data_IF_775198017660
#
_entry.id   IF_775198017660
#
_cell.length_a   1.000
_cell.length_b   1.000
_cell.length_c   1.000
_cell.angle_alpha   90.00
_cell.angle_beta   90.00
_cell.angle_gamma   90.00
#
_symmetry.space_group_name_H-M   'P 1'
#
loop_
_entity.id
_entity.type
_entity.pdbx_description
1 polymer ?
#
# COMPACT_ATOMS: atom_id res chain seq x y z
N UNK A 1 17.37 -7.18 -23.95
CA UNK A 1 19.01 -7.09 -24.73
C UNK A 1 19.83 -6.86 -23.54
N UNK A 2 21.13 -7.59 -23.43
CA UNK A 2 22.27 -7.73 -22.23
C UNK A 2 23.39 -7.58 -22.86
N UNK A 3 24.34 -6.56 -21.79
CA UNK A 3 25.26 -5.93 -22.42
C UNK A 3 26.69 -7.29 -21.82
N UNK A 4 27.54 -6.42 -22.21
CA UNK A 4 29.54 -7.67 -22.47
C UNK A 4 29.41 -8.11 -20.90
N UNK A 5 28.54 -7.38 -20.25
CA UNK A 5 28.73 -8.10 -18.45
C UNK A 5 27.37 -8.68 -17.94
N UNK A 6 27.24 -9.54 -19.11
CA UNK A 6 25.32 -9.99 -18.92
C UNK A 6 24.48 -9.07 -18.07
N UNK A 7 24.60 -7.59 -17.47
CA UNK A 7 23.82 -6.80 -17.11
C UNK A 7 22.50 -6.53 -18.23
N UNK A 8 20.95 -7.04 -18.20
CA UNK A 8 19.99 -5.99 -18.42
C UNK A 8 20.16 -4.82 -19.37
N UNK A 9 19.91 -4.73 -20.65
CA UNK A 9 20.38 -3.39 -20.99
C UNK A 9 18.73 -2.59 -20.85
N UNK A 10 19.27 -1.30 -19.84
CA UNK A 10 17.78 -0.40 -19.56
C UNK A 10 17.82 0.59 -20.90
N UNK A 11 16.61 0.09 -21.69
CA UNK A 11 16.56 0.93 -23.02
C UNK A 11 16.30 2.66 -22.36
N UNK A 12 15.66 2.71 -21.18
CA UNK A 12 15.50 4.25 -20.72
C UNK A 12 14.99 4.11 -19.19
N UNK A 13 15.77 4.92 -18.08
CA UNK A 13 15.93 5.19 -16.79
C UNK A 13 14.67 6.78 -16.66
N UNK A 14 13.99 6.39 -15.83
CA UNK A 14 13.13 7.40 -15.80
C UNK A 14 12.80 8.02 -13.84
N UNK A 15 13.14 9.06 -13.69
CA UNK A 15 12.85 9.57 -12.03
C UNK A 15 11.46 9.58 -12.17
N UNK A 16 10.43 9.38 -11.17
CA UNK A 16 9.21 9.42 -10.70
C UNK A 16 9.64 10.34 -9.11
N UNK A 17 8.44 11.11 -9.33
CA UNK A 17 8.68 12.54 -8.06
C UNK A 17 6.97 12.24 -7.62
N UNK A 18 6.65 11.64 -6.21
CA UNK A 18 5.69 12.08 -5.48
C UNK A 18 5.71 13.32 -4.28
N UNK A 19 4.60 14.03 -4.27
CA UNK A 19 4.21 14.92 -3.77
C UNK A 19 3.22 14.23 -2.71
N UNK A 20 3.69 14.57 -1.39
CA UNK A 20 2.09 14.79 -1.04
C UNK A 20 2.19 15.79 0.80
N UNK A 21 1.04 15.89 0.97
CA UNK A 21 0.78 16.42 2.48
C UNK A 21 -0.26 15.30 3.46
N UNK A 22 0.58 14.94 4.79
CA UNK A 22 -0.40 14.25 5.28
C UNK A 22 -0.69 15.15 6.70
N UNK A 23 -1.63 14.57 7.15
CA UNK A 23 -1.93 15.90 8.48
C UNK A 23 -2.69 14.48 9.40
N UNK A 24 -2.24 14.31 10.33
CA UNK A 24 -2.31 13.87 11.68
C UNK A 24 -2.92 14.14 12.84
N UNK A 25 -3.97 14.39 13.58
CA UNK A 25 -4.27 14.31 14.71
C UNK A 25 -4.50 13.23 15.61
N UNK A 26 -3.56 13.44 16.96
CA UNK A 26 -3.63 12.66 18.19
C UNK A 26 -4.62 13.41 19.10
N UNK A 27 -5.99 12.53 18.71
CA UNK A 27 -7.28 12.77 19.34
C UNK A 27 -7.44 11.95 20.30
N UNK A 28 -6.80 10.97 21.03
CA UNK A 28 -6.79 10.35 22.29
C UNK A 28 -5.30 9.35 22.50
N UNK A 29 -4.63 9.74 23.42
CA UNK A 29 -3.45 9.10 23.90
C UNK A 29 -3.18 8.57 25.73
N UNK A 30 -3.79 7.74 25.47
CA UNK A 30 -3.70 6.77 27.06
C UNK A 30 -3.13 5.88 26.97
N UNK A 31 -2.80 5.49 27.95
CA UNK A 31 -2.03 4.06 28.43
C UNK A 31 -2.18 2.57 27.46
N UNK A 32 -2.85 2.29 27.46
CA UNK A 32 -3.77 1.34 26.54
C UNK A 32 -4.40 1.31 25.48
N UNK A 33 -5.16 3.20 24.83
CA UNK A 33 -5.50 3.15 23.26
C UNK A 33 -5.28 4.40 23.39
N UNK A 34 -4.83 4.36 21.94
CA UNK A 34 -4.86 5.77 20.98
C UNK A 34 -5.65 5.66 19.99
N UNK A 35 -6.38 7.26 19.72
CA UNK A 35 -6.91 7.05 18.54
C UNK A 35 -6.69 8.21 17.46
N UNK A 36 -5.99 7.97 16.44
CA UNK A 36 -5.35 9.06 15.55
C UNK A 36 -6.09 9.34 13.90
N UNK A 37 -7.27 10.18 13.90
CA UNK A 37 -7.64 10.53 12.40
C UNK A 37 -6.42 11.10 11.90
N UNK A 38 -6.31 10.69 10.42
CA UNK A 38 -5.52 11.35 9.78
C UNK A 38 -6.17 11.48 8.18
N UNK A 39 -5.79 12.61 7.86
CA UNK A 39 -6.02 12.61 6.08
C UNK A 39 -4.82 13.21 5.28
N UNK A 40 -4.69 12.53 4.00
CA UNK A 40 -3.26 12.50 3.22
C UNK A 40 -4.05 12.46 1.74
N UNK A 41 -3.40 13.39 1.36
CA UNK A 41 -3.04 13.85 -0.01
C UNK A 41 -1.73 13.61 -0.66
N UNK A 42 -1.53 12.70 -2.27
CA UNK A 42 -0.51 11.87 -2.68
C UNK A 42 -1.09 12.60 -4.32
N UNK A 43 0.11 13.20 -4.68
CA UNK A 43 0.42 13.06 -6.10
C UNK A 43 1.65 12.75 -6.84
N UNK A 44 1.84 12.09 -7.73
CA UNK A 44 2.76 11.56 -8.91
C UNK A 44 2.58 12.89 -9.90
N UNK A 45 4.11 13.34 -9.53
CA UNK A 45 4.25 14.47 -10.89
C UNK A 45 4.27 14.36 -12.05
N UNK A 46 4.94 12.97 -12.57
CA UNK A 46 4.99 13.03 -14.17
C UNK A 46 4.32 12.11 -14.71
N UNK A 47 2.73 11.64 -14.03
CA UNK A 47 1.70 11.18 -14.37
C UNK A 47 0.46 11.97 -14.75
N UNK A 48 -0.41 12.24 -15.59
CA UNK A 48 -1.04 13.04 -15.84
C UNK A 48 -2.04 12.65 -14.49
N UNK A 49 -2.94 13.81 -14.39
CA UNK A 49 -3.85 13.77 -13.05
C UNK A 49 -3.35 12.70 -11.93
N UNK A 50 -2.44 12.05 -11.93
CA UNK A 50 -2.29 11.08 -10.67
C UNK A 50 -2.49 11.40 -9.15
N UNK A 51 -3.46 11.45 -8.74
CA UNK A 51 -4.20 11.63 -7.39
C UNK A 51 -4.55 11.24 -6.58
N UNK A 52 -4.31 11.09 -5.37
CA UNK A 52 -5.18 10.16 -4.07
C UNK A 52 -5.40 10.73 -3.24
N UNK A 53 -6.75 10.67 -2.65
CA UNK A 53 -7.07 11.43 -0.67
C UNK A 53 -7.21 9.82 -0.04
N UNK A 54 -6.80 10.14 0.97
CA UNK A 54 -6.71 8.93 1.84
C UNK A 54 -7.01 10.11 2.74
N UNK A 55 -8.61 9.45 3.64
CA UNK A 55 -8.29 10.13 5.20
C UNK A 55 -8.58 8.25 5.93
N UNK A 56 -8.59 8.08 7.14
CA UNK A 56 -8.69 7.43 8.04
C UNK A 56 -8.46 7.64 9.18
N UNK A 57 -8.71 6.38 10.39
CA UNK A 57 -8.04 6.38 11.86
C UNK A 57 -7.22 5.34 12.37
N UNK A 58 -5.95 5.83 12.81
CA UNK A 58 -5.26 4.70 13.38
C UNK A 58 -5.39 4.64 14.93
N UNK A 59 -6.58 3.17 14.89
CA UNK A 59 -7.19 3.04 15.91
C UNK A 59 -5.88 1.54 16.69
N UNK A 60 -5.02 2.21 18.36
CA UNK A 60 -4.45 1.17 18.44
C UNK A 60 -4.95 1.02 20.40
N UNK A 61 -4.98 -0.28 20.33
CA UNK A 61 -5.69 -0.78 21.54
C UNK A 61 -4.24 -2.00 22.59
N UNK A 62 -4.05 -1.82 23.51
CA UNK A 62 -2.91 -2.56 23.98
C UNK A 62 -2.15 -1.81 24.69
N UNK A 63 -1.44 -2.84 25.56
CA UNK A 63 0.08 -2.24 25.86
C UNK A 63 1.14 -2.51 25.14
N UNK A 64 2.99 -2.06 25.28
CA UNK A 64 3.79 -1.41 24.67
C UNK A 64 4.17 -3.21 24.08
N UNK A 65 3.58 -4.35 24.96
CA UNK A 65 4.39 -5.85 23.80
C UNK A 65 3.25 -6.66 23.51
N UNK A 66 1.95 -5.89 23.74
CA UNK A 66 1.01 -6.78 23.37
C UNK A 66 0.20 -5.76 22.83
N UNK A 67 -0.72 -5.28 21.95
CA UNK A 67 -1.60 -4.70 20.80
C UNK A 67 -2.36 -4.98 19.81
N UNK A 68 -3.34 -4.66 19.23
CA UNK A 68 -3.59 -4.87 17.77
C UNK A 68 -4.04 -3.02 17.14
N UNK A 69 -3.50 -2.59 16.51
CA UNK A 69 -3.52 -1.70 15.54
C UNK A 69 -4.55 -1.70 14.40
N UNK A 70 -5.60 -1.12 13.93
CA UNK A 70 -6.76 -0.84 13.36
C UNK A 70 -6.65 0.21 12.78
N UNK A 71 -6.58 0.09 11.18
CA UNK A 71 -6.14 0.86 10.45
C UNK A 71 -7.94 1.27 9.34
N UNK A 72 -8.68 1.56 9.42
CA UNK A 72 -9.65 2.00 8.35
C UNK A 72 -9.42 2.83 7.69
N UNK A 73 -9.78 3.19 6.51
CA UNK A 73 -8.98 4.12 5.33
C UNK A 73 -10.01 4.05 4.45
N UNK A 74 -10.48 5.02 3.83
CA UNK A 74 -11.17 5.30 2.57
C UNK A 74 -10.42 6.09 2.03
N UNK A 75 -10.25 5.67 0.56
CA UNK A 75 -9.83 5.81 -0.22
C UNK A 75 -10.16 6.70 -1.53
N UNK A 76 -10.23 7.80 -1.85
CA UNK A 76 -10.47 8.69 -3.08
C UNK A 76 -9.27 8.96 -4.50
N UNK A 77 -9.54 8.41 -5.51
CA UNK A 77 -7.76 8.64 -6.55
C UNK A 77 -8.50 8.47 -7.99
N UNK A 78 -7.67 9.28 -8.52
CA UNK A 78 -7.66 9.14 -10.28
C UNK A 78 -7.49 7.76 -10.57
N UNK A 79 -7.84 7.50 -11.83
CA UNK A 79 -7.66 6.05 -12.83
C UNK A 79 -5.95 6.18 -13.03
N UNK A 80 -5.23 7.20 -12.85
CA UNK A 80 -3.94 7.24 -12.77
C UNK A 80 -3.08 7.33 -11.46
N UNK A 81 -3.78 6.95 -10.90
CA UNK A 81 -3.11 7.18 -9.10
C UNK A 81 -2.94 5.25 -8.37
N UNK A 82 -2.06 4.57 -8.12
CA UNK A 82 -1.84 3.64 -7.82
C UNK A 82 -1.95 3.59 -6.54
N UNK A 83 -3.16 3.14 -5.44
CA UNK A 83 -2.97 3.13 -3.99
C UNK A 83 -1.49 2.76 -3.63
N UNK A 84 -1.30 1.41 -3.45
CA UNK A 84 -0.21 0.80 -3.64
C UNK A 84 1.34 0.91 -3.64
N UNK A 85 1.39 2.56 -4.51
CA UNK A 85 2.74 2.35 -5.73
C UNK A 85 3.75 2.72 -4.27
N UNK A 86 3.84 2.88 -2.92
CA UNK A 86 4.94 3.03 -2.13
C UNK A 86 3.97 2.23 -0.65
N UNK A 87 4.01 0.99 -1.07
CA UNK A 87 3.69 -0.11 -0.01
C UNK A 87 4.98 -0.64 -0.08
N UNK A 88 4.97 -1.39 1.44
CA UNK A 88 6.58 -2.23 1.65
C UNK A 88 6.59 -3.41 0.74
N UNK A 89 5.74 -3.82 0.30
CA UNK A 89 5.52 -4.75 -0.62
C UNK A 89 5.36 -4.62 -2.37
N UNK A 90 6.19 -2.85 -2.16
CA UNK A 90 5.98 -2.92 -3.71
C UNK A 90 6.80 -3.71 -4.82
N UNK A 91 7.97 -4.45 -4.34
CA UNK A 91 8.48 -5.22 -4.94
C UNK A 91 7.91 -6.62 -5.49
N UNK A 92 7.15 -7.02 -4.28
CA UNK A 92 6.16 -8.39 -4.45
C UNK A 92 5.06 -8.17 -5.39
N UNK A 93 4.59 -6.95 -5.11
CA UNK A 93 3.63 -6.61 -6.15
C UNK A 93 3.30 -5.86 -7.29
N UNK A 94 4.67 -5.65 -7.52
CA UNK A 94 5.20 -4.65 -8.54
C UNK A 94 4.55 -4.80 -10.27
N UNK A 95 4.71 -6.33 -10.58
CA UNK A 95 4.01 -6.97 -11.37
C UNK A 95 2.91 -7.69 -11.31
N UNK A 96 1.98 -7.86 -9.91
CA UNK A 96 0.74 -8.35 -9.54
C UNK A 96 -0.61 -6.67 -9.74
N UNK A 97 -0.25 -5.92 -10.73
CA UNK A 97 -1.14 -5.00 -10.18
C UNK A 97 -2.02 -4.50 -11.50
N UNK A 98 -1.33 -5.52 -12.65
CA UNK A 98 -2.17 -5.74 -13.34
C UNK A 98 -3.22 -6.54 -13.46
N UNK A 99 -4.59 -6.52 -12.54
CA UNK A 99 -5.78 -7.40 -13.01
C UNK A 99 -6.82 -7.28 -14.18
N UNK A 100 -6.45 -6.25 -15.13
CA UNK A 100 -7.15 -6.16 -16.38
C UNK A 100 -6.44 -7.64 -17.56
N UNK A 101 -5.53 -7.44 -17.98
CA UNK A 101 -4.83 -8.08 -18.48
C UNK A 101 -3.81 -8.89 -18.10
N UNK A 102 -3.69 -10.11 -19.05
CA UNK A 102 -2.66 -11.35 -19.38
C UNK A 102 -1.07 -11.01 -19.17
N UNK A 103 -0.78 -9.44 -19.92
CA UNK A 103 0.41 -8.50 -19.86
C UNK A 103 0.93 -8.57 -19.01
N UNK A 104 2.24 -8.91 -18.65
CA UNK A 104 3.02 -8.70 -16.97
C UNK A 104 3.24 -7.13 -17.68
N UNK A 105 2.54 -6.24 -16.34
CA UNK A 105 3.34 -4.60 -16.44
C UNK A 105 3.49 -4.57 -15.27
N UNK A 106 4.03 -3.45 -15.00
CA UNK A 106 5.02 -3.05 -13.78
C UNK A 106 3.79 -1.80 -13.46
N UNK A 107 3.57 -1.82 -11.70
CA UNK A 107 2.79 -0.87 -11.61
C UNK A 107 3.25 0.59 -12.25
N UNK A 108 4.31 1.08 -12.47
CA UNK A 108 4.00 2.32 -13.16
C UNK A 108 3.26 2.52 -14.52
N UNK A 109 3.78 1.34 -15.40
CA UNK A 109 3.23 1.00 -16.90
C UNK A 109 1.84 1.23 -16.94
N UNK A 110 1.04 0.37 -15.58
CA UNK A 110 -0.56 0.39 -15.78
C UNK A 110 -1.10 2.02 -15.63
N UNK A 111 -0.54 2.26 -14.42
CA UNK A 111 -0.76 4.05 -14.47
C UNK A 111 -0.68 4.93 -15.21
N UNK A 112 0.61 4.89 -16.11
CA UNK A 112 0.50 5.50 -17.58
C UNK A 112 -0.13 5.02 -18.52
N UNK A 113 -0.72 3.89 -18.57
CA UNK A 113 -1.41 3.84 -19.57
C UNK A 113 -3.03 3.82 -19.20
N UNK A 114 -3.22 4.23 -18.41
CA UNK A 114 -4.94 4.62 -17.66
C UNK A 114 -4.87 5.50 -18.50
N UNK A 115 -6.35 5.71 -18.17
CA UNK A 115 -7.14 7.59 -19.14
C UNK A 115 -7.07 8.38 -17.79
N UNK A 116 -6.18 9.29 -18.40
CA UNK A 116 -6.27 10.67 -17.07
C UNK A 116 -7.68 11.01 -16.68
N UNK A 117 -8.51 10.80 -17.88
CA UNK A 117 -10.38 11.43 -17.48
C UNK A 117 -10.91 10.23 -16.99
N UNK A 118 -10.78 8.78 -16.99
CA UNK A 118 -11.52 7.83 -16.65
C UNK A 118 -11.53 8.57 -15.47
N UNK A 119 -12.92 7.53 -15.41
CA UNK A 119 -14.00 7.36 -13.07
C UNK A 119 -12.77 7.07 -12.35
N UNK A 120 -12.98 7.52 -11.77
CA UNK A 120 -12.47 7.52 -10.29
C UNK A 120 -12.45 6.58 -8.87
N UNK A 121 -10.92 6.14 -8.75
CA UNK A 121 -11.75 4.95 -8.05
C UNK A 121 -11.72 5.33 -6.28
N UNK A 122 -12.42 4.35 -5.84
CA UNK A 122 -13.45 4.96 -4.67
C UNK A 122 -13.41 3.53 -3.43
N UNK A 123 -12.95 3.82 -2.70
CA UNK A 123 -13.45 2.35 -1.74
C UNK A 123 -12.34 2.33 -0.61
N UNK A 124 -12.51 1.24 0.31
CA UNK A 124 -12.27 1.27 1.66
C UNK A 124 -10.61 0.53 1.53
N UNK A 125 -10.04 0.50 2.65
CA UNK A 125 -8.75 0.12 3.07
C UNK A 125 -8.39 -0.49 4.22
N UNK A 126 -8.47 -1.30 4.78
CA UNK A 126 -8.55 -1.74 6.13
C UNK A 126 -6.83 -2.06 6.75
N UNK A 127 -6.48 -2.33 7.34
CA UNK A 127 -5.20 -2.48 7.93
C UNK A 127 -5.49 -2.75 9.26
N UNK A 128 -5.50 -4.15 9.25
CA UNK A 128 -5.48 -4.42 11.14
C UNK A 128 -3.36 -5.70 11.20
N UNK A 129 -2.73 -4.71 12.57
CA UNK A 129 -1.87 -5.23 12.38
C UNK A 129 -1.95 -5.85 14.11
N UNK A 130 -1.64 -7.32 14.07
CA UNK A 130 -1.73 -7.56 15.46
C UNK A 130 -0.04 -8.18 16.07
N UNK A 131 0.25 -7.12 17.25
CA UNK A 131 1.27 -7.49 17.73
C UNK A 131 1.51 -8.31 19.22
N UNK A 132 2.25 -9.44 19.02
CA UNK A 132 2.62 -9.93 20.42
C UNK A 132 3.95 -10.26 20.35
N UNK A 133 4.68 -9.53 21.17
CA UNK A 133 6.00 -9.52 22.07
C UNK A 133 6.80 -8.81 20.84
N UNK A 134 7.56 -10.06 20.09
CA UNK A 134 8.52 -10.12 18.89
C UNK A 134 7.59 -10.44 17.34
N UNK A 135 6.55 -10.98 17.82
CA UNK A 135 5.70 -11.62 16.78
C UNK A 135 4.63 -10.27 16.45
N UNK A 136 4.29 -10.51 14.86
CA UNK A 136 3.50 -9.97 14.21
C UNK A 136 3.11 -10.46 13.16
N UNK A 137 1.82 -9.99 13.13
CA UNK A 137 0.88 -10.26 11.99
C UNK A 137 -0.10 -8.97 11.50
N UNK A 138 0.12 -8.53 10.06
CA UNK A 138 -0.45 -7.97 9.30
C UNK A 138 -1.56 -8.52 8.60
N UNK A 139 -3.02 -7.74 8.24
CA UNK A 139 -3.32 -8.28 7.43
C UNK A 139 -4.02 -6.93 6.93
N UNK A 140 -4.70 -7.10 5.23
CA UNK A 140 -4.57 -5.65 4.58
C UNK A 140 -5.80 -6.28 3.63
N UNK A 141 -7.23 -5.63 4.09
CA UNK A 141 -8.39 -5.65 2.96
C UNK A 141 -8.87 -4.52 2.39
N UNK A 142 -8.85 -4.56 0.98
CA UNK A 142 -9.26 -3.74 -0.21
C UNK A 142 -10.60 -3.75 -0.66
N UNK A 143 -10.97 -3.10 -0.91
CA UNK A 143 -11.96 -3.29 -1.91
C UNK A 143 -12.28 -1.40 -2.59
N UNK A 144 -12.22 -1.26 -3.77
CA UNK A 144 -12.56 0.07 -4.74
C UNK A 144 -13.31 -0.21 -5.89
N UNK A 145 -13.78 -1.02 -5.97
CA UNK A 145 -14.64 -0.75 -7.05
C UNK A 145 -15.80 -1.62 -7.31
N UNK A 146 -15.93 -2.52 -5.67
CA UNK A 146 -16.77 -3.86 -5.24
C UNK A 146 -16.27 -5.18 -4.81
N UNK A 147 -16.85 -6.17 -4.53
CA UNK A 147 -16.86 -7.29 -3.76
C UNK A 147 -14.98 -8.45 -4.95
N UNK A 148 -15.92 -8.03 -6.04
CA UNK A 148 -14.53 -8.82 -7.20
C UNK A 148 -13.04 -8.09 -7.69
N UNK A 149 -13.21 -6.82 -6.91
CA UNK A 149 -12.03 -6.00 -7.20
C UNK A 149 -11.56 -6.21 -5.92
N UNK A 150 -11.51 -6.64 -4.97
CA UNK A 150 -10.96 -6.78 -3.78
C UNK A 150 -10.05 -7.18 -3.40
N UNK A 151 -8.85 -7.40 -2.22
CA UNK A 151 -7.48 -7.76 -2.04
C UNK A 151 -7.68 -8.14 -0.85
N UNK A 152 -7.17 -9.26 -0.57
CA UNK A 152 -7.06 -9.83 0.87
C UNK A 152 -5.22 -9.72 1.26
N UNK A 153 -4.60 -9.34 2.27
CA UNK A 153 -3.09 -9.98 1.99
C UNK A 153 -2.84 -10.13 3.53
N UNK A 154 -2.46 -11.09 3.89
CA UNK A 154 -2.13 -11.66 5.21
C UNK A 154 0.10 -11.49 5.06
N UNK A 155 0.68 -10.96 5.97
CA UNK A 155 1.69 -10.97 6.34
C UNK A 155 1.94 -11.78 7.73
N UNK A 156 3.12 -12.00 8.18
CA UNK A 156 3.37 -12.89 9.45
C UNK A 156 4.87 -12.62 9.64
N UNK A 157 5.56 -11.75 10.37
CA UNK A 157 6.82 -11.10 10.75
C UNK A 157 7.48 -12.12 12.39
N UNK A 158 8.57 -13.07 12.42
CA UNK A 158 9.23 -13.25 13.08
C UNK A 158 10.36 -12.67 13.55
N UNK A 159 11.12 -12.42 13.79
CA UNK A 159 12.26 -11.60 14.51
C UNK A 159 12.56 -13.15 15.30
N UNK A 160 13.91 -13.53 14.32
CA UNK A 160 14.96 -14.66 15.14
C UNK A 160 15.80 -14.07 15.56
N UNK A 161 16.08 -13.54 17.35
CA UNK A 161 17.31 -12.63 17.19
C UNK A 161 17.27 -11.38 17.31
N UNK A 162 18.02 -10.39 16.86
CA UNK A 162 18.33 -9.58 16.82
C UNK A 162 18.63 -9.05 14.89
N UNK A 163 19.34 -9.98 14.26
CA UNK A 163 20.02 -10.07 13.04
C UNK A 163 18.99 -10.99 12.27
N UNK A 164 17.99 -11.47 12.40
CA UNK A 164 17.30 -12.31 11.41
C UNK A 164 15.68 -11.76 11.55
N UNK A 165 14.96 -11.50 10.03
CA UNK A 165 13.91 -11.64 9.96
C UNK A 165 12.82 -12.49 9.24
N UNK A 166 12.09 -13.58 9.89
CA UNK A 166 11.44 -14.13 8.86
C UNK A 166 10.45 -14.08 8.49
N UNK A 167 9.77 -14.17 7.16
CA UNK A 167 8.45 -13.12 6.75
C UNK A 167 7.82 -14.03 6.01
N UNK A 168 6.41 -14.45 6.24
CA UNK A 168 5.64 -14.85 5.00
C UNK A 168 4.47 -14.42 4.76
N UNK A 169 4.32 -14.59 3.45
CA UNK A 169 2.92 -13.33 3.17
C UNK A 169 2.03 -13.92 2.00
N UNK A 170 1.26 -13.86 2.26
CA UNK A 170 -0.39 -14.85 1.38
C UNK A 170 -0.87 -13.33 0.56
N UNK A 171 -1.44 -13.49 -1.25
CA UNK A 171 -2.04 -12.56 -1.25
C UNK A 171 -3.16 -13.55 -1.99
N UNK A 172 -4.60 -12.83 -1.67
CA UNK A 172 -5.75 -13.12 -2.62
C UNK A 172 -5.88 -11.99 -3.23
N UNK A 173 -6.81 -12.30 -4.55
CA UNK A 173 -7.89 -11.26 -5.27
C UNK A 173 -8.85 -11.84 -5.16
N UNK A 174 -9.83 -10.81 -5.48
CA UNK A 174 -11.09 -11.40 -5.61
C UNK A 174 -11.69 -11.42 -7.03
#
# INVERSE_FOLDING_TARGET
>A
RVNESNNPLVKSTEKLTVTGFDLEYKLLAAKYIELTPYYDVNKIKQIENAKGTHYGAILRLGGKDIYVRVKPEYRNMTSTYIPMYFDSFYELARYQSNVRSHIPQTKLEVAKLADPDGPKIKGHFTTVLFNFYKFAVESNYENYSGPDNSRVFLGVYIPLGSMFLLNGYYIKKG
#
